data_IF_969650723220
#
_entry.id   IF_969650723220
#
_cell.length_a   1.000
_cell.length_b   1.000
_cell.length_c   1.000
_cell.angle_alpha   90.00
_cell.angle_beta   90.00
_cell.angle_gamma   90.00
#
_symmetry.space_group_name_H-M   'P 1'
#
loop_
_entity.id
_entity.type
_entity.pdbx_description
1 polymer ?
#
# COMPACT_ATOMS: atom_id res chain seq x y z
N UNK A 1 9.64 -21.32 -30.90
CA UNK A 1 9.28 -20.91 -29.87
C UNK A 1 9.55 -19.64 -29.03
N UNK A 2 9.98 -18.39 -29.44
CA UNK A 2 10.58 -17.44 -28.65
C UNK A 2 9.36 -16.50 -28.20
N UNK A 3 8.09 -16.57 -29.00
CA UNK A 3 7.10 -15.32 -28.02
C UNK A 3 6.55 -16.05 -27.34
N UNK A 4 6.58 -17.57 -26.37
CA UNK A 4 6.18 -17.67 -25.28
C UNK A 4 6.78 -17.05 -23.77
N UNK A 5 8.28 -17.20 -24.68
CA UNK A 5 8.84 -16.47 -23.28
C UNK A 5 9.42 -14.91 -23.02
N UNK A 6 8.48 -14.63 -24.24
CA UNK A 6 8.54 -12.63 -23.41
C UNK A 6 6.63 -12.39 -23.43
N UNK A 7 5.75 -13.55 -23.23
CA UNK A 7 4.02 -13.01 -23.07
C UNK A 7 4.44 -12.57 -21.65
N UNK A 8 5.27 -13.38 -20.64
CA UNK A 8 5.04 -13.10 -19.04
C UNK A 8 5.86 -11.31 -18.39
N UNK A 9 6.49 -10.86 -19.83
CA UNK A 9 7.09 -9.67 -19.56
C UNK A 9 5.68 -8.77 -20.11
N UNK A 10 5.26 -9.17 -21.37
CA UNK A 10 4.29 -8.23 -21.96
C UNK A 10 3.21 -8.05 -20.74
N UNK A 11 2.83 -8.92 -20.39
CA UNK A 11 1.72 -9.09 -19.42
C UNK A 11 1.61 -8.37 -18.63
N UNK A 12 2.94 -8.34 -17.63
CA UNK A 12 3.16 -7.80 -16.31
C UNK A 12 3.37 -6.06 -16.33
N UNK A 13 3.71 -6.17 -17.85
CA UNK A 13 4.10 -4.47 -18.30
C UNK A 13 2.92 -3.71 -18.66
N UNK A 14 1.87 -4.76 -19.35
CA UNK A 14 0.42 -4.29 -20.07
C UNK A 14 -0.56 -3.94 -18.21
N UNK A 15 -0.24 -5.05 -17.04
CA UNK A 15 -0.67 -5.25 -16.43
C UNK A 15 -0.29 -3.93 -15.38
N UNK A 16 0.63 -3.45 -15.41
CA UNK A 16 0.95 -1.62 -14.75
C UNK A 16 1.09 -0.59 -15.22
N UNK A 17 1.05 -0.93 -16.76
CA UNK A 17 -0.19 0.16 -17.32
C UNK A 17 -1.62 0.68 -17.27
N UNK A 18 -2.01 -0.43 -16.80
CA UNK A 18 -3.42 -0.49 -16.54
C UNK A 18 -3.66 0.30 -14.61
N UNK A 19 -2.53 -0.41 -14.45
CA UNK A 19 -2.40 0.02 -12.55
C UNK A 19 -2.06 1.82 -12.80
N UNK A 20 -0.89 2.40 -13.71
CA UNK A 20 -0.98 3.59 -13.89
C UNK A 20 -2.59 4.73 -14.63
N UNK A 21 -3.28 3.93 -15.52
CA UNK A 21 -4.24 4.58 -15.39
C UNK A 21 -5.08 4.90 -14.75
N UNK A 22 -5.53 3.54 -14.35
CA UNK A 22 -6.66 3.53 -12.87
C UNK A 22 -6.16 4.41 -11.84
N UNK A 23 -5.15 4.30 -11.50
CA UNK A 23 -4.68 5.61 -10.24
C UNK A 23 -5.13 6.98 -10.84
N UNK A 24 -4.39 6.85 -11.87
CA UNK A 24 -4.36 8.58 -12.09
C UNK A 24 -5.67 8.93 -12.50
N UNK A 25 -6.63 7.57 -13.18
CA UNK A 25 -8.12 8.59 -12.75
C UNK A 25 -9.21 8.75 -11.67
N UNK A 26 -8.52 7.83 -10.65
CA UNK A 26 -8.97 8.11 -9.74
C UNK A 26 -8.64 9.33 -8.55
N UNK A 27 -7.07 9.34 -9.11
CA UNK A 27 -6.21 10.73 -8.35
C UNK A 27 -7.11 12.25 -9.17
N UNK A 28 -7.16 12.23 -10.21
CA UNK A 28 -7.99 13.07 -11.01
C UNK A 28 -9.09 13.36 -10.39
N UNK A 29 -10.54 12.20 -10.27
CA UNK A 29 -11.42 12.11 -9.83
C UNK A 29 -11.65 12.74 -8.45
N UNK A 30 -10.53 12.27 -7.30
CA UNK A 30 -10.13 12.96 -5.88
C UNK A 30 -10.11 14.32 -6.12
N UNK A 31 -9.27 14.79 -6.86
CA UNK A 31 -8.94 16.07 -6.80
C UNK A 31 -9.74 17.24 -8.12
N UNK A 32 -10.76 16.46 -8.86
CA UNK A 32 -11.67 17.48 -9.42
C UNK A 32 -12.26 18.79 -8.50
N UNK A 33 -11.86 19.56 -8.43
CA UNK A 33 -12.25 21.30 -7.91
C UNK A 33 -11.24 21.46 -6.88
N UNK A 34 -10.37 20.71 -6.88
CA UNK A 34 -9.51 20.65 -5.10
C UNK A 34 -7.63 21.08 -6.17
N UNK A 35 -6.95 22.16 -5.49
CA UNK A 35 -5.83 22.37 -6.08
C UNK A 35 -5.07 21.96 -4.86
N UNK A 36 -4.45 20.19 -5.00
CA UNK A 36 -3.27 20.15 -4.22
C UNK A 36 -2.57 20.37 -4.04
N UNK A 37 -2.18 20.63 -3.09
CA UNK A 37 -0.32 21.03 -3.01
C UNK A 37 0.43 19.48 -2.98
N UNK A 38 1.84 19.80 -3.42
CA UNK A 38 2.77 18.41 -3.34
C UNK A 38 2.67 17.93 -1.92
N UNK A 39 2.21 17.98 -0.93
CA UNK A 39 2.02 17.60 0.30
C UNK A 39 0.93 16.78 0.63
N UNK A 40 -0.13 17.34 -0.32
CA UNK A 40 -1.23 16.58 -0.05
C UNK A 40 -1.27 15.60 -1.16
N UNK A 41 -1.07 15.62 -2.02
CA UNK A 41 -0.68 14.25 -3.11
C UNK A 41 0.78 12.91 -2.13
N UNK A 42 1.76 13.50 -2.01
CA UNK A 42 2.31 12.60 -0.80
C UNK A 42 1.94 12.35 0.14
N UNK A 43 0.55 12.43 0.77
CA UNK A 43 -0.29 12.00 1.63
C UNK A 43 -0.87 11.44 1.12
N UNK A 44 -1.44 11.18 0.10
CA UNK A 44 -2.21 10.29 -0.47
C UNK A 44 -2.11 8.43 -0.98
N UNK A 45 -3.07 7.52 -0.68
CA UNK A 45 -2.70 6.30 -0.35
C UNK A 45 -2.63 5.73 -2.44
N UNK A 46 -3.30 6.85 -3.39
CA UNK A 46 -3.21 6.43 -4.80
C UNK A 46 -1.78 6.96 -5.32
N UNK A 47 -1.02 8.17 -4.48
CA UNK A 47 -0.02 8.59 -5.15
C UNK A 47 0.97 7.57 -4.57
N UNK A 48 1.38 7.23 -3.19
CA UNK A 48 2.28 6.00 -3.01
C UNK A 48 2.13 4.82 -4.00
N UNK A 49 0.45 3.86 -4.45
CA UNK A 49 0.38 2.86 -5.09
C UNK A 49 1.29 3.41 -6.11
N UNK A 50 0.95 4.61 -7.26
CA UNK A 50 1.79 5.46 -8.40
C UNK A 50 3.12 5.33 -7.89
N UNK A 51 3.72 5.36 -7.00
CA UNK A 51 5.02 5.16 -6.71
C UNK A 51 5.79 3.83 -7.03
N UNK A 52 5.01 2.91 -6.21
CA UNK A 52 5.23 1.83 -5.77
C UNK A 52 5.00 1.16 -7.91
N UNK A 53 4.04 1.47 -8.26
CA UNK A 53 4.27 0.55 -9.65
C UNK A 53 5.18 1.37 -10.69
N UNK A 54 5.68 2.68 -10.57
CA UNK A 54 6.59 3.33 -11.26
C UNK A 54 8.42 2.59 -10.89
N UNK A 55 8.83 2.23 -9.50
CA UNK A 55 9.39 1.18 -8.61
C UNK A 55 9.37 0.12 -9.74
N UNK A 56 8.37 -0.79 -10.11
CA UNK A 56 8.23 -1.98 -10.69
C UNK A 56 8.66 -1.63 -12.00
N UNK A 57 8.22 -0.75 -12.86
CA UNK A 57 8.52 -0.73 -14.12
C UNK A 57 9.65 -0.46 -14.40
N UNK A 58 10.43 0.11 -13.36
CA UNK A 58 11.82 0.95 -14.18
C UNK A 58 12.79 -0.51 -13.47
N UNK A 59 12.58 -1.34 -12.22
CA UNK A 59 13.45 -1.61 -11.41
C UNK A 59 13.28 -3.57 -10.99
N UNK A 60 11.89 -3.46 -11.06
CA UNK A 60 11.78 -4.80 -10.60
C UNK A 60 11.88 -5.88 -12.37
N UNK A 61 12.62 -7.15 -12.25
CA UNK A 61 12.40 -8.42 -12.18
C UNK A 61 10.83 -9.04 -12.47
N UNK A 62 10.67 -9.75 -13.01
CA UNK A 62 8.85 -10.33 -13.06
C UNK A 62 9.16 -11.07 -12.18
N UNK A 63 7.84 -10.68 -11.23
CA UNK A 63 7.22 -11.22 -9.99
C UNK A 63 5.87 -11.11 -9.97
N UNK A 64 5.07 -12.17 -9.27
CA UNK A 64 3.83 -12.03 -9.39
C UNK A 64 3.45 -11.50 -8.46
N UNK A 65 4.33 -11.44 -6.86
CA UNK A 65 3.70 -11.27 -5.53
C UNK A 65 4.09 -9.71 -5.80
N UNK A 66 4.76 -8.49 -6.75
CA UNK A 66 4.50 -7.47 -6.82
C UNK A 66 3.28 -6.96 -7.39
N UNK A 67 2.43 -7.31 -8.08
CA UNK A 67 1.43 -7.43 -9.26
C UNK A 67 -0.12 -7.88 -7.74
N UNK A 68 0.14 -8.69 -6.79
CA UNK A 68 -0.45 -9.20 -6.17
C UNK A 68 -1.33 -7.80 -5.37
N UNK A 69 -0.79 -7.06 -4.58
CA UNK A 69 -1.45 -5.56 -4.04
C UNK A 69 -2.42 -5.17 -4.77
N UNK A 70 -2.25 -4.91 -5.90
CA UNK A 70 -2.63 -3.86 -7.15
C UNK A 70 -3.62 -5.20 -7.95
N UNK A 71 -3.57 -5.91 -7.95
CA UNK A 71 -5.11 -7.32 -7.97
C UNK A 71 -5.93 -7.17 -6.68
N UNK A 72 -5.67 -7.04 -5.92
CA UNK A 72 -6.53 -6.97 -4.56
C UNK A 72 -7.19 -5.66 -4.33
N UNK A 73 -6.55 -4.24 -4.96
CA UNK A 73 -6.86 -3.00 -4.88
C UNK A 73 -7.79 -2.53 -6.50
N UNK A 74 -7.19 -3.32 -7.46
CA UNK A 74 -8.34 -3.46 -8.04
C UNK A 74 -9.75 -4.10 -8.30
N UNK A 75 -9.27 -5.38 -7.84
CA UNK A 75 -10.87 -6.49 -7.14
C UNK A 75 -11.38 -5.60 -5.85
N UNK A 76 -11.00 -4.25 -5.23
CA UNK A 76 -11.76 -4.00 -4.21
C UNK A 76 -12.70 -2.57 -5.08
N UNK A 77 -11.78 -1.84 -6.12
CA UNK A 77 -12.76 -0.92 -6.84
C UNK A 77 -13.60 -1.62 -7.94
N UNK A 78 -13.77 -2.50 -8.38
CA UNK A 78 -14.30 -3.31 -9.18
C UNK A 78 -16.20 -3.51 -8.14
N UNK A 79 -15.54 -3.75 -6.93
CA UNK A 79 -16.43 -4.40 -6.26
C UNK A 79 -17.66 -3.47 -5.84
N UNK A 80 -16.78 -1.83 -5.71
CA UNK A 80 -17.59 -0.83 -5.58
C UNK A 80 -18.12 0.36 -6.15
N UNK A 81 -17.45 -0.50 -7.47
CA UNK A 81 -17.57 0.61 -8.50
C UNK A 81 -19.45 1.21 -8.70
N UNK A 82 -20.26 0.11 -8.12
CA UNK A 82 -21.72 0.72 -8.54
C UNK A 82 -21.96 1.68 -6.89
N UNK A 83 -21.35 1.81 -6.31
CA UNK A 83 -21.38 2.72 -4.89
C UNK A 83 -20.50 3.93 -5.03
N UNK A 84 -19.36 3.69 -5.91
CA UNK A 84 -18.46 4.80 -6.20
C UNK A 84 -19.73 5.96 -7.49
N UNK A 85 -19.96 5.21 -8.71
CA UNK A 85 -20.39 5.85 -10.01
C UNK A 85 -21.92 6.55 -9.11
N UNK A 86 -22.85 5.42 -8.17
CA UNK A 86 -24.31 6.07 -7.88
C UNK A 86 -24.09 6.98 -6.56
N UNK A 87 -23.02 7.09 -5.35
CA UNK A 87 -23.13 7.83 -4.13
C UNK A 87 -23.11 9.49 -4.93
N UNK A 88 -23.97 9.97 -3.83
CA UNK A 88 -23.84 11.20 -3.96
C UNK A 88 -23.01 11.84 -3.14
N UNK A 89 -21.58 12.47 -3.49
CA UNK A 89 -20.13 12.78 -2.73
C UNK A 89 -20.46 12.88 -1.09
N UNK A 90 -21.84 12.89 -0.44
CA UNK A 90 -21.41 13.38 0.86
C UNK A 90 -22.46 11.64 1.57
N UNK A 91 -22.62 10.57 1.23
CA UNK A 91 -22.69 8.95 1.29
C UNK A 91 -21.65 8.29 1.94
N UNK A 92 -21.22 8.44 3.13
CA UNK A 92 -20.21 7.54 3.26
C UNK A 92 -20.13 6.54 3.14
N UNK A 93 -19.56 6.05 1.80
CA UNK A 93 -19.36 3.84 1.35
C UNK A 93 -19.60 3.16 2.79
N UNK A 94 -20.82 2.74 2.96
CA UNK A 94 -21.09 1.22 4.12
C UNK A 94 -19.77 0.68 3.78
N UNK A 95 -18.86 0.28 4.35
CA UNK A 95 -17.38 -0.57 4.69
C UNK A 95 -18.35 -1.89 5.10
N UNK A 96 -19.03 -2.87 4.43
CA UNK A 96 -18.77 -4.20 4.56
C UNK A 96 -17.95 -4.78 5.16
N UNK A 97 -18.15 -5.42 6.01
CA UNK A 97 -17.24 -7.01 6.67
C UNK A 97 -16.07 -7.54 5.89
N UNK A 98 -16.84 -7.61 4.81
CA UNK A 98 -15.69 -8.30 3.59
C UNK A 98 -14.81 -7.14 3.28
N UNK A 99 -15.28 -6.44 3.38
CA UNK A 99 -14.38 -4.64 2.47
C UNK A 99 -13.23 -5.04 3.61
N UNK A 100 -13.45 -4.94 5.48
CA UNK A 100 -12.41 -4.80 6.10
C UNK A 100 -11.45 -5.85 5.68
N UNK A 101 -12.24 -7.15 5.60
CA UNK A 101 -11.28 -8.65 5.37
C UNK A 101 -10.43 -8.19 4.08
N UNK A 102 -10.79 -7.41 2.96
CA UNK A 102 -10.18 -7.55 2.02
C UNK A 102 -9.07 -6.46 1.77
N UNK A 103 -9.54 -5.88 2.83
CA UNK A 103 -8.11 -3.99 3.25
C UNK A 103 -7.06 -5.06 4.39
N UNK A 104 -7.67 -5.82 5.04
CA UNK A 104 -6.25 -6.28 5.52
C UNK A 104 -5.56 -7.69 4.76
N UNK A 105 -6.18 -7.95 3.64
CA UNK A 105 -5.50 -8.94 2.69
C UNK A 105 -4.79 -8.45 2.25
N UNK A 106 -4.77 -6.92 1.67
CA UNK A 106 -4.15 -5.75 0.77
C UNK A 106 -2.87 -5.34 1.52
N UNK A 107 -2.80 -5.57 3.00
CA UNK A 107 -1.80 -4.74 3.80
C UNK A 107 -1.11 -6.30 4.29
N UNK A 108 -1.87 -7.12 4.36
CA UNK A 108 -0.70 -8.31 4.57
C UNK A 108 -0.08 -8.30 2.87
N UNK A 109 -0.84 -8.91 1.82
CA UNK A 109 -0.03 -8.76 0.96
C UNK A 109 1.37 -8.06 0.43
N UNK A 110 1.15 -6.66 0.99
CA UNK A 110 2.24 -5.74 0.75
C UNK A 110 3.31 -6.28 1.69
N UNK A 111 3.54 -6.29 3.09
CA UNK A 111 4.31 -6.75 3.92
C UNK A 111 4.65 -8.45 3.60
N UNK A 112 4.04 -9.24 2.90
CA UNK A 112 4.37 -10.21 1.61
C UNK A 112 5.31 -9.75 0.51
N UNK A 113 5.14 -8.64 -0.28
CA UNK A 113 5.74 -8.22 -1.26
C UNK A 113 7.75 -7.78 -0.19
N UNK A 114 7.10 -6.83 0.95
CA UNK A 114 8.83 -6.78 1.50
C UNK A 114 9.39 -7.75 1.99
N UNK A 115 8.86 -9.02 2.83
CA UNK A 115 9.15 -10.02 3.28
C UNK A 115 10.04 -10.95 1.61
N UNK A 116 9.25 -11.28 0.90
CA UNK A 116 9.89 -11.33 -1.25
C UNK A 116 11.34 -10.47 -0.86
N UNK A 117 11.01 -9.59 -0.65
CA UNK A 117 12.10 -8.60 -1.68
C UNK A 117 13.45 -8.75 -0.83
N UNK A 118 12.84 -8.98 0.86
CA UNK A 118 14.20 -9.15 1.80
C UNK A 118 14.58 -10.71 1.36
N UNK A 119 13.92 -11.59 0.93
CA UNK A 119 14.61 -12.61 0.99
C UNK A 119 15.53 -12.78 -0.26
N UNK A 120 14.81 -12.03 -1.26
CA UNK A 120 15.85 -11.74 -2.87
C UNK A 120 16.94 -10.90 -2.78
N UNK A 121 16.98 -10.18 -1.71
CA UNK A 121 18.14 -9.36 -1.07
C UNK A 121 19.07 -10.24 -0.52
N UNK A 122 18.60 -11.03 0.57
CA UNK A 122 19.97 -12.12 1.16
C UNK A 122 20.46 -12.95 0.63
N UNK A 123 19.62 -13.30 -0.60
CA UNK A 123 19.93 -14.93 -1.75
C UNK A 123 20.47 -13.87 -2.97
N UNK A 124 21.22 -12.81 -2.76
CA UNK A 124 21.62 -12.03 -3.97
C UNK A 124 20.93 -12.49 -5.27
N UNK A 125 19.60 -12.62 -5.50
CA UNK A 125 18.87 -13.29 -6.73
C UNK A 125 19.17 -12.35 -7.96
N UNK A 126 18.58 -10.85 -7.69
CA UNK A 126 18.93 -10.24 -8.85
C UNK A 126 20.06 -8.86 -7.92
N UNK A 127 20.59 -8.47 -9.03
CA UNK A 127 21.64 -7.67 -8.04
C UNK A 127 21.28 -5.98 -7.58
N UNK A 128 19.55 -6.04 -8.34
CA UNK A 128 18.88 -4.78 -8.17
C UNK A 128 18.05 -4.51 -6.90
N UNK A 129 17.60 -5.71 -6.49
CA UNK A 129 16.71 -6.01 -5.35
C UNK A 129 17.13 -5.51 -3.67
N UNK A 130 17.93 -5.27 -3.76
CA UNK A 130 18.74 -4.44 -2.46
C UNK A 130 18.35 -2.73 -2.36
N UNK A 131 18.36 -2.39 -3.57
CA UNK A 131 17.98 -0.93 -3.98
C UNK A 131 16.87 -0.72 -4.18
N UNK A 132 15.68 -1.80 -5.03
CA UNK A 132 14.35 -2.07 -4.63
C UNK A 132 13.81 -1.97 -2.99
N UNK A 133 14.51 -2.87 -2.92
CA UNK A 133 13.93 -2.94 -0.76
C UNK A 133 14.14 -1.27 -0.25
N UNK A 134 14.96 -1.02 -0.29
CA UNK A 134 15.24 0.54 0.00
C UNK A 134 13.99 1.38 0.09
N UNK A 135 14.21 1.66 -1.65
CA UNK A 135 13.06 2.34 -2.36
C UNK A 135 11.60 2.21 -1.91
N UNK A 136 11.28 0.81 -1.56
CA UNK A 136 9.83 0.36 -1.35
C UNK A 136 9.77 0.26 0.31
N UNK A 137 10.54 0.33 1.32
CA UNK A 137 10.62 0.40 2.69
C UNK A 137 10.52 2.16 2.83
N UNK A 138 10.91 3.07 2.03
CA UNK A 138 10.82 4.66 2.02
C UNK A 138 9.41 4.59 1.88
N UNK A 139 8.72 4.11 0.54
CA UNK A 139 7.97 4.52 0.20
C UNK A 139 6.72 4.33 1.57
N UNK A 140 7.18 2.72 1.50
CA UNK A 140 6.10 2.07 2.95
C UNK A 140 5.98 2.62 3.96
N UNK A 141 7.10 3.19 4.61
CA UNK A 141 6.84 4.41 5.53
C UNK A 141 6.30 5.60 5.02
N UNK A 142 6.43 6.40 4.32
CA UNK A 142 5.15 7.10 4.13
C UNK A 142 4.03 6.68 4.69
N UNK A 143 3.53 5.58 3.70
CA UNK A 143 2.11 4.94 3.69
C UNK A 143 1.83 4.86 5.40
N UNK A 144 2.98 4.33 5.93
CA UNK A 144 2.78 3.95 7.64
C UNK A 144 2.31 5.39 8.40
N UNK A 145 2.55 6.99 7.38
CA UNK A 145 2.28 7.91 8.14
C UNK A 145 1.12 8.35 8.06
N UNK A 146 0.57 7.66 6.86
CA UNK A 146 -0.75 8.58 6.21
C UNK A 146 -2.33 7.63 6.14
N UNK A 147 -1.93 6.14 6.07
CA UNK A 147 -2.65 5.20 5.96
C UNK A 147 -2.89 4.42 7.40
N UNK A 148 -4.52 4.34 7.84
CA UNK A 148 -4.52 3.76 9.03
C UNK A 148 -4.58 2.14 8.99
N UNK A 149 -4.86 1.74 7.14
CA UNK A 149 -4.84 0.11 7.09
C UNK A 149 -3.46 -0.80 7.31
N UNK A 150 -2.60 0.22 6.92
CA UNK A 150 -0.80 0.05 6.87
C UNK A 150 -0.59 -0.26 8.35
N UNK A 151 -0.92 0.68 9.01
CA UNK A 151 -0.74 1.04 10.60
C UNK A 151 -0.97 -0.33 11.38
N UNK A 152 -2.42 -0.39 11.37
CA UNK A 152 -3.26 -1.77 12.00
C UNK A 152 -2.58 -3.16 11.55
N UNK A 153 -1.90 -3.37 10.20
CA UNK A 153 -1.24 -4.23 9.99
C UNK A 153 -0.22 -4.54 10.18
N UNK A 154 0.82 -3.41 10.12
CA UNK A 154 2.29 -3.77 10.94
C UNK A 154 2.19 -3.52 12.59
N UNK A 155 1.12 -2.86 12.57
CA UNK A 155 1.03 -3.33 14.83
C UNK A 155 0.46 -4.68 14.63
N UNK A 156 -0.58 -5.56 13.16
CA UNK A 156 -1.28 -7.05 14.03
C UNK A 156 0.45 -7.90 13.90
N UNK A 157 1.26 -7.47 12.85
CA UNK A 157 2.39 -8.21 12.50
C UNK A 157 3.30 -7.91 13.71
N UNK A 158 3.58 -6.97 14.02
CA UNK A 158 4.34 -6.68 15.77
C UNK A 158 3.88 -7.18 17.25
N UNK A 159 2.67 -7.68 17.26
CA UNK A 159 2.44 -8.20 17.89
C UNK A 159 2.34 -9.65 18.00
N UNK A 160 2.28 -10.32 16.87
CA UNK A 160 2.45 -11.30 16.61
C UNK A 160 3.64 -12.09 16.70
N UNK A 161 5.05 -11.03 16.15
CA UNK A 161 5.90 -11.67 16.49
C UNK A 161 6.70 -10.94 18.17
N UNK A 162 6.01 -10.77 19.21
CA UNK A 162 6.33 -10.58 19.72
C UNK A 162 6.72 -11.85 20.62
N UNK A 163 5.46 -12.82 20.28
CA UNK A 163 5.88 -14.33 21.15
C UNK A 163 7.02 -14.56 20.57
N UNK A 164 7.93 -14.58 19.67
CA UNK A 164 9.78 -14.71 19.51
C UNK A 164 10.36 -13.91 19.46
N UNK A 165 10.39 -13.18 20.23
CA UNK A 165 11.23 -11.29 20.72
C UNK A 165 11.68 -12.09 22.21
N UNK A 166 13.02 -12.33 22.28
CA UNK A 166 13.87 -12.80 23.66
C UNK A 166 13.50 -11.31 24.67
N UNK A 167 13.63 -11.78 25.68
CA UNK A 167 13.23 -11.04 26.62
C UNK A 167 13.87 -9.82 26.86
N UNK A 168 15.26 -9.59 26.28
CA UNK A 168 16.28 -8.83 26.12
C UNK A 168 16.10 -7.40 25.48
N UNK A 169 15.18 -7.79 24.51
CA UNK A 169 14.85 -6.50 23.39
C UNK A 169 13.74 -6.32 23.77
N UNK A 170 12.63 -6.67 24.28
CA UNK A 170 11.25 -6.39 24.77
C UNK A 170 11.24 -4.51 25.09
N UNK A 171 11.85 -4.11 25.77
CA UNK A 171 11.84 -3.12 25.60
C UNK A 171 11.81 -2.32 24.60
N UNK A 172 12.94 -2.64 23.77
CA UNK A 172 13.14 -1.85 22.52
C UNK A 172 11.96 -2.23 21.39
N UNK A 173 10.97 -3.04 21.64
CA UNK A 173 10.12 -3.55 21.06
C UNK A 173 8.98 -2.92 21.56
N UNK A 174 9.11 -2.64 22.73
CA UNK A 174 7.44 -1.69 23.17
C UNK A 174 7.60 -0.31 22.72
N UNK A 175 8.74 0.58 22.76
CA UNK A 175 8.98 1.53 22.13
C UNK A 175 8.60 1.67 20.36
N UNK A 176 9.05 0.55 19.39
CA UNK A 176 8.29 0.64 18.39
C UNK A 176 6.83 0.33 18.09
N UNK A 177 6.10 -0.37 19.12
CA UNK A 177 4.80 -0.48 19.48
C UNK A 177 4.29 0.94 20.13
N UNK A 178 4.70 1.40 20.82
CA UNK A 178 4.09 2.76 21.05
C UNK A 178 4.42 3.87 20.11
N UNK A 179 5.55 3.67 19.10
CA UNK A 179 5.56 4.92 18.20
C UNK A 179 4.60 4.25 17.64
N UNK A 180 4.06 3.44 16.45
CA UNK A 180 3.22 3.16 15.71
C UNK A 180 1.37 3.79 16.39
N UNK A 181 1.71 3.16 17.77
CA UNK A 181 0.37 3.15 18.31
C UNK A 181 0.26 5.15 18.50
N UNK A 182 1.49 5.93 18.76
CA UNK A 182 1.05 7.43 18.70
C UNK A 182 0.60 7.63 17.64
N UNK A 183 1.24 7.23 16.14
CA UNK A 183 1.10 7.57 15.50
C UNK A 183 -0.41 7.86 14.23
N UNK A 184 -0.93 6.51 15.29
CA UNK A 184 -2.23 5.91 14.95
C UNK A 184 -3.31 7.24 15.54
N UNK A 185 -3.06 7.49 16.95
CA UNK A 185 -3.96 8.30 17.69
C UNK A 185 -3.58 9.49 16.94
N UNK A 186 -2.30 10.05 16.67
CA UNK A 186 -2.16 11.49 15.89
C UNK A 186 -2.92 11.84 14.50
N UNK A 187 -3.37 10.36 13.86
CA UNK A 187 -4.37 10.14 12.48
C UNK A 187 -5.33 10.26 12.62
N UNK A 188 -5.98 9.60 14.04
CA UNK A 188 -7.34 10.00 14.79
C UNK A 188 -7.84 11.34 14.90
N UNK A 189 -7.25 12.04 15.70
CA UNK A 189 -6.96 13.54 16.32
C UNK A 189 -7.11 14.22 15.03
N UNK A 190 -6.50 14.00 14.47
CA UNK A 190 -6.54 14.84 12.85
C UNK A 190 -8.28 14.89 11.81
N UNK A 191 -8.44 13.37 11.92
CA UNK A 191 -9.65 13.41 11.49
C UNK A 191 -10.74 13.82 11.87
N UNK A 192 -10.62 13.98 13.57
CA UNK A 192 -11.42 14.78 14.25
C UNK A 192 -11.69 16.13 14.24
N UNK A 193 -10.53 16.69 13.62
CA UNK A 193 -9.67 18.08 13.99
C UNK A 193 -10.55 18.55 12.50
N UNK A 194 -10.77 18.17 11.67
CA UNK A 194 -11.07 18.34 10.44
C UNK A 194 -12.46 18.21 10.68
N UNK A 195 -13.37 17.32 10.86
CA UNK A 195 -14.64 17.13 11.17
C UNK A 195 -15.17 18.20 11.75
N UNK A 196 -14.43 18.60 12.66
CA UNK A 196 -15.30 20.16 13.60
C UNK A 196 -14.53 21.30 12.26
N UNK A 197 -14.49 21.34 11.59
CA UNK A 197 -14.09 22.56 10.75
C UNK A 197 -14.73 22.29 9.25
N UNK A 198 -14.91 21.00 9.23
CA UNK A 198 -16.25 20.81 7.70
C UNK A 198 -17.64 20.57 8.39
#
# INVERSE_FOLDING_TARGET
MKLLSWSPQVMYRLSLIGVFMSESVTMQQNWVGLNPTWNDLLSSENFHTLLIACLWFFGGGKSFYKILPYMILSYLHLTKMNYELNANKEEKIPLTPKDRKMLHLLAYSELLVILALTLDTILFKTGTSGFMLVIYVGIYWLRLNFSPYAQVAVLELLVKFEKYVPKKYRDKWQVIKNFIYMKMKEHEKRTEEVARYA
#
